data_IF_281203113089
#
_entry.id   IF_281203113089
#
_cell.length_a   1.000
_cell.length_b   1.000
_cell.length_c   1.000
_cell.angle_alpha   90.00
_cell.angle_beta   90.00
_cell.angle_gamma   90.00
#
_symmetry.space_group_name_H-M   'P 1'
#
loop_
_entity.id
_entity.type
_entity.pdbx_description
1 polymer ?
#
# COMPACT_ATOMS: atom_id res chain seq x y z
N UNK A 1 -29.74 -43.65 9.49
CA UNK A 1 -31.03 -43.72 9.35
C UNK A 1 -31.71 -42.74 9.13
N UNK A 2 -32.16 -43.02 8.17
CA UNK A 2 -33.05 -41.74 7.23
C UNK A 2 -34.93 -41.95 7.82
N UNK A 3 -35.58 -41.02 7.75
CA UNK A 3 -36.84 -41.08 6.43
C UNK A 3 -36.84 -39.76 5.67
N UNK A 4 -37.13 -39.64 4.64
CA UNK A 4 -38.02 -40.02 3.59
C UNK A 4 -39.18 -38.50 3.50
N UNK A 5 -39.35 -37.94 2.39
CA UNK A 5 -40.28 -36.74 2.16
C UNK A 5 -41.92 -37.85 1.89
N UNK A 6 -42.72 -37.01 1.95
CA UNK A 6 -43.22 -37.45 0.71
C UNK A 6 -43.83 -36.01 -0.45
N UNK A 7 -44.06 -36.13 -1.43
CA UNK A 7 -44.66 -35.87 -2.52
C UNK A 7 -46.10 -35.58 -2.46
N UNK A 8 -46.78 -34.74 -3.41
CA UNK A 8 -48.19 -34.75 -4.22
C UNK A 8 -48.80 -33.89 -3.82
N UNK A 9 -49.59 -33.29 -4.43
CA UNK A 9 -50.28 -33.19 -6.12
C UNK A 9 -50.94 -32.33 -6.65
N UNK A 10 -51.20 -32.09 -7.60
CA UNK A 10 -51.54 -30.94 -8.74
C UNK A 10 -53.05 -31.12 -8.67
N UNK A 11 -53.84 -30.09 -9.10
CA UNK A 11 -55.24 -30.09 -9.77
C UNK A 11 -54.84 -29.10 -10.49
N UNK A 12 -55.82 -29.74 -12.05
CA UNK A 12 -56.10 -28.81 -13.20
C UNK A 12 -57.62 -28.66 -12.80
N UNK A 13 -57.91 -27.03 -12.63
CA UNK A 13 -59.21 -27.13 -13.49
C UNK A 13 -59.54 -26.08 -14.17
N UNK A 14 -59.94 -25.82 -15.85
CA UNK A 14 -59.96 -25.17 -16.28
C UNK A 14 -61.64 -24.43 -16.19
N UNK A 15 -62.13 -23.45 -16.36
CA UNK A 15 -62.78 -23.26 -16.98
C UNK A 15 -63.21 -21.23 -17.88
N UNK A 16 -63.87 -21.59 -18.85
CA UNK A 16 -63.99 -20.14 -19.50
C UNK A 16 -65.12 -19.04 -19.26
N UNK A 17 -64.70 -17.87 -19.51
CA UNK A 17 -65.75 -16.95 -20.17
C UNK A 17 -66.19 -15.86 -18.81
N UNK A 18 -65.71 -14.67 -18.82
CA UNK A 18 -66.62 -13.78 -19.60
C UNK A 18 -65.92 -12.09 -19.63
N UNK A 19 -66.01 -11.64 -21.12
CA UNK A 19 -65.57 -10.32 -21.49
C UNK A 19 -66.67 -9.69 -20.94
N UNK A 20 -66.39 -8.56 -20.22
CA UNK A 20 -66.62 -7.34 -20.00
C UNK A 20 -66.07 -5.83 -19.20
N UNK A 21 -65.81 -4.79 -20.15
CA UNK A 21 -65.01 -3.89 -20.56
C UNK A 21 -64.59 -3.23 -19.25
N UNK A 22 -63.29 -3.23 -18.78
CA UNK A 22 -62.75 -2.30 -18.42
C UNK A 22 -62.31 -1.08 -19.21
N UNK A 23 -63.01 -0.15 -18.43
CA UNK A 23 -62.10 1.39 -18.66
C UNK A 23 -61.35 1.14 -18.36
N UNK A 24 -59.81 2.16 -19.45
CA UNK A 24 -58.72 2.37 -19.59
C UNK A 24 -58.26 3.48 -18.90
N UNK A 25 -57.73 3.21 -17.25
CA UNK A 25 -57.30 4.16 -16.66
C UNK A 25 -56.04 4.49 -17.35
N UNK A 26 -55.07 5.64 -17.32
CA UNK A 26 -54.36 6.14 -18.24
C UNK A 26 -53.47 5.59 -16.87
N UNK A 27 -52.73 5.00 -16.76
CA UNK A 27 -51.04 4.68 -15.82
C UNK A 27 -50.14 6.05 -16.44
N UNK A 28 -49.88 7.27 -15.45
CA UNK A 28 -48.93 8.17 -15.83
C UNK A 28 -47.55 7.04 -15.58
N UNK A 29 -46.75 7.54 -16.74
CA UNK A 29 -45.55 6.91 -16.57
C UNK A 29 -44.78 7.70 -15.22
N UNK A 30 -44.44 6.85 -13.93
CA UNK A 30 -43.24 6.97 -13.04
C UNK A 30 -42.32 6.97 -13.60
N UNK A 31 -41.77 8.49 -13.70
CA UNK A 31 -40.26 8.89 -14.29
C UNK A 31 -39.62 8.79 -12.82
N UNK A 32 -39.00 7.05 -12.74
CA UNK A 32 -37.68 6.72 -11.51
C UNK A 32 -36.73 7.91 -12.28
N UNK A 33 -36.29 9.05 -11.53
CA UNK A 33 -35.79 9.67 -11.29
C UNK A 33 -34.33 8.72 -10.73
N UNK A 34 -33.25 8.12 -11.13
CA UNK A 34 -32.07 7.76 -10.92
C UNK A 34 -30.83 8.98 -10.23
N UNK A 35 -31.04 9.33 -8.91
CA UNK A 35 -30.35 10.42 -8.37
C UNK A 35 -28.77 9.26 -8.54
N UNK A 36 -28.06 9.89 -9.83
CA UNK A 36 -27.02 9.59 -9.65
C UNK A 36 -26.63 10.46 -8.71
N UNK A 37 -25.58 9.70 -7.48
CA UNK A 37 -25.34 10.22 -6.57
C UNK A 37 -23.42 10.52 -7.35
N UNK A 38 -23.59 11.81 -6.98
CA UNK A 38 -22.69 12.60 -6.98
C UNK A 38 -21.17 12.03 -6.45
N UNK A 39 -20.35 11.72 -7.46
CA UNK A 39 -18.97 10.99 -7.00
C UNK A 39 -18.56 11.75 -6.12
N UNK A 40 -18.63 11.59 -4.75
CA UNK A 40 -18.32 12.89 -3.26
C UNK A 40 -16.82 12.77 -3.78
N UNK A 41 -16.22 14.50 -4.26
CA UNK A 41 -15.25 15.02 -4.55
C UNK A 41 -14.03 14.53 -3.87
N UNK A 42 -13.13 14.00 -4.68
CA UNK A 42 -11.79 13.50 -4.15
C UNK A 42 -10.67 14.63 -3.46
N UNK A 43 -10.46 13.96 -2.30
CA UNK A 43 -9.78 15.88 -1.55
C UNK A 43 -9.02 16.04 -1.91
N UNK A 44 -8.80 17.38 -2.31
CA UNK A 44 -7.50 17.99 -3.43
C UNK A 44 -6.43 17.66 -2.33
N UNK A 45 -5.60 17.36 -2.94
CA UNK A 45 -4.04 17.38 -2.13
C UNK A 45 -3.42 18.23 -1.43
N UNK A 46 -2.92 18.12 -0.92
CA UNK A 46 -2.05 19.08 -0.20
C UNK A 46 -0.64 19.44 -0.32
N UNK A 47 -0.14 20.29 -1.39
CA UNK A 47 1.50 19.93 -1.90
C UNK A 47 1.56 21.20 -2.11
N UNK A 48 3.16 22.43 -1.11
CA UNK A 48 3.56 23.29 -1.19
C UNK A 48 4.01 23.43 -2.73
N UNK A 49 4.39 24.43 -2.99
CA UNK A 49 5.19 25.20 -4.57
C UNK A 49 6.01 24.61 -4.86
N UNK A 50 6.93 24.15 -3.67
CA UNK A 50 8.50 23.50 -4.46
C UNK A 50 8.16 22.09 -4.69
N UNK A 51 7.52 21.35 -4.03
CA UNK A 51 7.17 20.00 -4.40
C UNK A 51 6.31 19.56 -5.32
N UNK A 52 5.37 20.76 -6.03
CA UNK A 52 4.70 20.68 -7.04
C UNK A 52 5.67 20.86 -8.00
N UNK A 53 6.63 21.98 -7.77
CA UNK A 53 7.28 22.45 -8.91
C UNK A 53 8.58 20.69 -9.63
N UNK A 54 8.78 20.41 -8.15
CA UNK A 54 9.32 19.13 -8.19
C UNK A 54 9.05 17.79 -8.85
N UNK A 55 7.38 17.60 -8.51
CA UNK A 55 6.44 16.85 -9.21
C UNK A 55 6.25 16.51 -10.56
N UNK A 56 6.51 18.35 -11.02
CA UNK A 56 6.25 18.07 -12.57
C UNK A 56 7.43 17.92 -13.03
N UNK A 57 8.96 18.11 -12.51
CA UNK A 57 10.12 17.82 -13.27
C UNK A 57 10.33 16.27 -13.33
N UNK A 58 9.93 15.32 -11.79
CA UNK A 58 9.73 14.15 -11.88
C UNK A 58 9.00 13.56 -13.19
N UNK A 59 7.83 14.21 -13.52
CA UNK A 59 7.14 13.55 -14.05
C UNK A 59 7.56 13.65 -15.59
N UNK A 60 7.89 15.13 -16.22
CA UNK A 60 8.56 14.99 -17.09
C UNK A 60 10.30 14.27 -17.43
N UNK A 61 10.79 14.13 -16.34
CA UNK A 61 12.05 13.87 -16.40
C UNK A 61 12.79 12.37 -15.98
N UNK A 62 11.41 11.42 -15.56
CA UNK A 62 11.22 10.12 -15.08
C UNK A 62 10.52 9.15 -15.30
N UNK A 63 9.26 9.81 -14.93
CA UNK A 63 7.78 9.16 -15.38
C UNK A 63 7.66 8.79 -16.76
N UNK A 64 7.19 9.57 -17.50
CA UNK A 64 7.08 9.84 -18.91
C UNK A 64 8.53 8.94 -20.02
N UNK A 65 9.18 9.55 -19.93
CA UNK A 65 10.56 8.36 -20.61
C UNK A 65 10.74 7.31 -19.79
N UNK A 66 10.29 6.66 -18.65
CA UNK A 66 10.12 5.72 -18.46
C UNK A 66 9.03 4.65 -18.40
N UNK A 67 7.93 5.21 -19.08
CA UNK A 67 6.50 4.61 -19.48
C UNK A 67 6.56 3.20 -19.83
N UNK A 68 7.37 2.66 -20.75
CA UNK A 68 7.79 0.99 -21.31
C UNK A 68 8.92 0.72 -20.42
N UNK A 69 8.99 0.97 -19.61
CA UNK A 69 10.06 0.25 -18.98
C UNK A 69 9.62 -0.89 -17.99
N UNK A 70 10.62 -1.63 -17.40
CA UNK A 70 9.89 -3.04 -16.64
C UNK A 70 9.89 -1.94 -14.85
N UNK A 71 8.89 -1.80 -14.48
CA UNK A 71 8.69 -1.68 -13.04
C UNK A 71 10.06 -1.75 -12.31
N UNK A 72 10.68 -2.75 -12.32
CA UNK A 72 11.93 -2.25 -11.39
C UNK A 72 12.96 -1.71 -11.72
N UNK A 73 13.21 -1.02 -12.91
CA UNK A 73 13.75 -0.06 -13.93
C UNK A 73 13.15 1.01 -13.41
N UNK A 74 12.02 1.45 -13.54
CA UNK A 74 11.02 2.30 -12.99
C UNK A 74 11.46 2.87 -11.46
N UNK A 75 11.34 1.96 -10.92
CA UNK A 75 11.49 2.22 -9.75
C UNK A 75 12.72 2.53 -8.87
N UNK A 76 14.12 1.92 -9.92
CA UNK A 76 15.15 2.71 -9.49
C UNK A 76 15.59 3.81 -9.89
N UNK A 77 15.15 3.79 -11.45
CA UNK A 77 15.23 5.85 -11.56
C UNK A 77 14.68 6.39 -10.94
N UNK A 78 13.31 6.41 -10.57
CA UNK A 78 12.69 7.28 -9.86
C UNK A 78 13.04 7.55 -8.41
N UNK A 79 13.41 6.48 -7.85
CA UNK A 79 13.81 6.33 -6.76
C UNK A 79 15.81 7.06 -6.23
N UNK A 80 16.30 6.88 -7.62
CA UNK A 80 17.38 7.99 -7.07
C UNK A 80 16.86 8.97 -7.27
N UNK A 81 16.10 9.49 -7.88
CA UNK A 81 15.92 11.16 -7.76
C UNK A 81 15.64 11.94 -6.53
N UNK A 82 15.26 10.57 -5.19
CA UNK A 82 15.37 11.44 -4.34
C UNK A 82 16.53 11.13 -2.86
N UNK A 83 17.67 10.58 -4.23
CA UNK A 83 18.94 10.72 -3.07
C UNK A 83 19.21 12.08 -2.59
N UNK A 84 19.70 12.25 -1.90
CA UNK A 84 20.39 13.37 -1.06
C UNK A 84 18.87 14.12 -0.22
N UNK A 85 17.89 13.90 -0.85
CA UNK A 85 16.43 14.26 -0.25
C UNK A 85 16.43 14.33 1.55
N UNK A 86 16.54 15.54 2.07
CA UNK A 86 16.22 15.43 3.44
C UNK A 86 15.32 14.03 3.95
N UNK A 87 16.01 13.65 4.84
CA UNK A 87 15.37 12.89 5.97
C UNK A 87 13.70 13.91 7.05
N UNK A 88 12.76 13.68 6.90
CA UNK A 88 11.88 14.43 7.67
C UNK A 88 10.65 13.54 8.16
N UNK A 89 10.77 12.97 9.26
CA UNK A 89 9.37 12.64 9.90
C UNK A 89 7.94 13.61 10.18
N UNK A 90 6.97 12.76 10.29
CA UNK A 90 5.50 13.89 10.80
C UNK A 90 5.25 14.85 9.66
N UNK A 91 5.53 14.21 8.27
CA UNK A 91 4.99 15.12 7.79
C UNK A 91 3.80 15.17 6.51
N UNK A 92 2.78 14.21 7.05
CA UNK A 92 1.74 13.57 6.91
C UNK A 92 0.85 14.48 7.94
N UNK A 93 -0.73 14.60 7.25
CA UNK A 93 -1.38 15.53 8.04
C UNK A 93 -2.51 14.05 8.42
N UNK A 94 -3.20 14.27 9.46
CA UNK A 94 -4.23 13.28 10.05
C UNK A 94 -3.57 12.77 11.71
N UNK A 95 -4.90 12.62 12.33
CA UNK A 95 -4.84 11.90 13.37
C UNK A 95 -6.36 10.97 14.08
N UNK A 96 -6.56 10.79 14.91
CA UNK A 96 -7.77 10.03 15.86
C UNK A 96 -8.59 11.90 15.80
N UNK A 97 -7.76 12.62 15.98
CA UNK A 97 -9.05 13.86 16.00
C UNK A 97 -8.90 15.27 15.08
N UNK A 98 -7.69 14.46 14.25
CA UNK A 98 -6.95 15.66 12.72
C UNK A 98 -7.77 15.13 12.07
N UNK A 99 -8.79 15.03 10.65
CA UNK A 99 -9.39 14.42 9.08
C UNK A 99 -8.06 15.00 8.46
N UNK A 100 -7.81 13.66 7.94
CA UNK A 100 -6.93 12.95 6.96
C UNK A 100 -6.64 13.91 5.68
N UNK A 101 -5.57 14.63 4.98
CA UNK A 101 -5.22 14.92 4.23
C UNK A 101 -4.28 13.88 3.27
N UNK A 102 -4.54 13.94 1.79
CA UNK A 102 -3.41 13.32 0.85
C UNK A 102 -2.12 14.61 0.40
N UNK A 103 -1.52 14.45 1.78
CA UNK A 103 -0.09 15.03 1.71
C UNK A 103 1.01 15.01 0.30
N UNK A 104 1.45 15.44 -0.12
CA UNK A 104 2.78 15.34 -0.87
C UNK A 104 3.86 16.89 0.06
N UNK A 105 4.60 16.20 0.09
CA UNK A 105 6.18 16.76 0.40
C UNK A 105 7.55 16.47 -0.03
N UNK A 106 7.62 16.37 -1.60
CA UNK A 106 9.32 16.68 -1.23
C UNK A 106 10.50 17.21 -1.17
N UNK A 107 10.20 18.15 -0.15
CA UNK A 107 11.74 18.83 0.86
C UNK A 107 12.09 18.06 1.84
N UNK A 108 11.19 16.98 1.97
CA UNK A 108 11.28 16.14 3.08
C UNK A 108 10.79 14.74 3.01
N UNK A 109 11.40 14.01 3.11
CA UNK A 109 10.88 12.23 3.60
C UNK A 109 11.13 11.25 4.76
N UNK A 110 10.43 10.73 5.54
CA UNK A 110 10.58 9.74 5.71
C UNK A 110 11.13 8.12 5.33
N UNK A 111 11.29 6.98 5.70
CA UNK A 111 11.77 6.04 5.08
C UNK A 111 10.24 5.12 4.42
N UNK A 112 9.04 5.84 4.78
CA UNK A 112 7.53 5.09 4.62
C UNK A 112 7.50 5.74 3.62
N UNK A 113 7.62 7.47 3.23
CA UNK A 113 7.06 8.28 2.69
C UNK A 113 7.53 8.52 1.46
N UNK A 114 9.15 7.95 1.47
CA UNK A 114 9.76 7.79 0.25
C UNK A 114 9.20 6.35 -0.37
N UNK A 115 8.76 5.63 -0.04
CA UNK A 115 8.06 4.04 -0.81
C UNK A 115 7.11 4.14 -1.06
N UNK A 116 5.98 5.75 -0.55
CA UNK A 116 4.77 5.77 -0.84
C UNK A 116 5.14 6.62 -2.25
N UNK A 117 5.77 7.42 -2.32
CA UNK A 117 6.34 8.06 -3.13
C UNK A 117 6.59 7.59 -4.55
N UNK A 118 7.23 6.74 -4.57
CA UNK A 118 8.32 6.01 -5.45
C UNK A 118 7.61 4.82 -6.24
N UNK A 119 7.01 4.35 -5.43
CA UNK A 119 5.39 3.65 -5.90
C UNK A 119 4.81 4.06 -6.78
N UNK A 120 3.82 5.51 -6.03
CA UNK A 120 2.75 6.09 -6.81
C UNK A 120 3.44 6.21 -7.92
N UNK A 121 4.79 6.73 -8.30
CA UNK A 121 5.33 7.64 -9.54
C UNK A 121 5.43 6.62 -10.51
N UNK A 122 6.06 5.22 -10.32
CA UNK A 122 6.07 4.32 -10.88
C UNK A 122 4.95 3.85 -11.56
N UNK A 123 3.70 4.09 -10.77
CA UNK A 123 2.59 3.35 -11.77
C UNK A 123 1.72 4.68 -12.11
N UNK A 124 2.00 5.80 -11.86
CA UNK A 124 2.01 7.15 -12.56
C UNK A 124 1.97 6.92 -14.53
N UNK A 125 1.40 7.95 -15.10
CA UNK A 125 1.76 8.16 -16.38
C UNK A 125 1.49 9.74 -16.37
N UNK A 126 1.23 10.28 -15.57
CA UNK A 126 0.81 12.14 -15.82
C UNK A 126 0.67 12.59 -13.69
N UNK A 127 0.74 13.95 -14.05
CA UNK A 127 0.51 14.53 -12.84
C UNK A 127 -1.16 13.83 -11.76
N UNK A 128 -1.99 13.87 -12.61
CA UNK A 128 -2.79 13.45 -12.11
C UNK A 128 -3.04 12.06 -12.22
N UNK A 129 -2.43 11.33 -12.75
CA UNK A 129 -2.09 9.89 -12.37
C UNK A 129 -1.35 9.16 -11.06
N UNK A 130 -0.33 10.39 -11.20
CA UNK A 130 0.20 10.13 -9.54
C UNK A 130 -0.77 10.58 -8.47
N UNK A 131 -1.14 11.72 -8.24
CA UNK A 131 -2.76 11.62 -6.97
C UNK A 131 -3.03 10.43 -7.05
N UNK A 132 -4.02 10.02 -7.75
CA UNK A 132 -4.87 8.60 -8.11
C UNK A 132 -3.91 7.22 -7.50
N UNK A 133 -2.57 7.17 -7.92
CA UNK A 133 -1.56 6.35 -7.66
C UNK A 133 -1.00 6.42 -6.30
N UNK A 134 -0.92 7.68 -5.87
CA UNK A 134 -0.74 7.87 -4.21
C UNK A 134 -2.06 7.90 -3.47
N UNK A 135 -2.76 7.61 -3.64
CA UNK A 135 -4.05 7.92 -2.99
C UNK A 135 -4.60 6.03 -3.00
N UNK A 136 -4.23 5.25 -3.65
CA UNK A 136 -4.09 3.97 -3.52
C UNK A 136 -3.04 2.88 -3.06
N UNK A 137 -1.88 3.85 -3.14
CA UNK A 137 -0.72 3.40 -2.53
C UNK A 137 -1.03 3.59 -1.28
N UNK A 138 -1.05 4.37 -0.76
CA UNK A 138 -1.17 5.09 0.61
C UNK A 138 -2.19 4.62 1.81
N UNK A 139 -3.79 4.22 0.93
CA UNK A 139 -4.80 3.98 1.62
C UNK A 139 -5.54 2.65 0.91
N UNK A 140 -5.99 2.37 1.84
CA UNK A 140 -6.65 1.08 2.03
C UNK A 140 -8.32 1.87 0.76
N UNK A 141 -8.16 0.78 -0.02
CA UNK A 141 -9.51 1.08 -0.98
C UNK A 141 -9.15 2.58 -1.91
N UNK A 142 -8.12 3.42 -1.44
CA UNK A 142 -7.89 4.76 -1.67
C UNK A 142 -8.82 5.75 -0.98
N UNK A 143 -9.00 5.39 0.20
CA UNK A 143 -10.21 6.10 1.26
C UNK A 143 -9.03 6.77 2.42
N UNK A 144 -9.22 8.25 2.03
CA UNK A 144 -8.46 9.13 2.18
C UNK A 144 -9.02 9.52 3.67
N UNK A 145 -8.65 8.64 4.53
CA UNK A 145 -8.84 8.72 6.07
C UNK A 145 -7.95 8.24 6.72
N UNK A 146 -7.69 8.67 7.82
CA UNK A 146 -6.15 8.31 9.49
C UNK A 146 -6.62 6.56 9.89
N UNK A 147 -7.75 5.92 9.51
CA UNK A 147 -8.03 4.90 10.13
C UNK A 147 -7.48 4.13 9.17
N UNK A 148 -8.10 4.40 7.54
CA UNK A 148 -7.57 3.39 5.99
C UNK A 148 -6.13 4.01 5.50
N UNK A 149 -5.25 4.67 6.36
CA UNK A 149 -3.73 4.56 5.80
C UNK A 149 -3.21 3.66 6.17
N UNK A 150 -2.36 2.87 5.18
CA UNK A 150 -1.23 1.67 4.97
C UNK A 150 -0.42 2.06 6.55
N UNK A 151 -0.55 2.15 7.76
CA UNK A 151 0.74 2.48 8.51
C UNK A 151 1.67 1.24 8.99
N UNK A 152 1.30 0.12 8.65
CA UNK A 152 2.17 -0.60 8.11
C UNK A 152 2.86 -1.55 7.04
N UNK A 153 3.89 -1.52 7.45
CA UNK A 153 4.61 -1.78 5.90
C UNK A 153 3.89 -3.17 5.64
N UNK A 154 3.65 -4.43 6.33
CA UNK A 154 2.62 -5.56 5.67
C UNK A 154 1.38 -4.99 5.64
N UNK A 155 0.71 -3.76 5.91
CA UNK A 155 -0.57 -3.36 5.00
C UNK A 155 -0.19 -3.40 3.65
N UNK A 156 0.55 -2.88 3.05
CA UNK A 156 1.69 -3.13 1.69
C UNK A 156 0.91 -4.42 0.63
N UNK A 157 1.05 -5.50 1.51
CA UNK A 157 0.70 -6.98 0.92
C UNK A 157 -0.59 -7.50 1.64
N UNK A 158 -1.26 -6.98 2.48
CA UNK A 158 -2.64 -7.64 2.96
C UNK A 158 -3.83 -6.70 2.87
N UNK A 159 -4.07 -5.34 2.67
CA UNK A 159 -4.70 -4.28 2.45
C UNK A 159 -4.74 -4.20 1.28
N UNK A 160 -6.16 -4.33 0.21
CA UNK A 160 -5.86 -3.78 -1.21
C UNK A 160 -6.22 -2.15 -0.85
N UNK A 161 -6.25 -1.89 -2.74
CA UNK A 161 -5.46 -2.73 -3.58
C UNK A 161 -3.80 -2.75 -2.79
N UNK A 162 -2.93 -4.01 -3.38
CA UNK A 162 -2.40 -4.57 -2.98
C UNK A 162 -0.84 -3.42 -3.63
N UNK A 163 0.08 -3.06 -2.88
CA UNK A 163 1.22 -2.49 -3.96
C UNK A 163 2.19 -3.36 -4.21
N UNK A 164 2.68 -4.64 -3.24
CA UNK A 164 3.45 -5.55 -3.58
C UNK A 164 2.74 -7.11 -3.09
N UNK A 165 3.70 -8.01 -2.81
CA UNK A 165 3.36 -9.54 -2.46
C UNK A 165 4.58 -9.88 -1.51
N UNK A 166 4.43 -9.99 -0.81
CA UNK A 166 5.30 -11.17 0.19
C UNK A 166 5.94 -11.85 -0.97
N UNK A 167 7.31 -12.20 -0.65
CA UNK A 167 8.18 -12.91 -1.06
C UNK A 167 9.35 -13.86 0.00
N UNK A 168 8.77 -13.40 1.03
CA UNK A 168 10.16 -13.93 1.95
C UNK A 168 10.66 -14.99 2.22
N UNK A 169 9.19 -15.87 2.39
CA UNK A 169 9.39 -17.39 2.03
C UNK A 169 10.37 -18.03 1.12
N UNK A 170 9.81 -16.92 -0.07
CA UNK A 170 10.35 -17.43 -1.27
C UNK A 170 11.74 -17.37 -1.42
N UNK A 171 12.20 -16.47 -0.81
CA UNK A 171 13.74 -16.38 -0.98
C UNK A 171 14.50 -17.21 0.32
N UNK A 172 13.84 -17.70 1.25
CA UNK A 172 14.70 -17.94 1.85
C UNK A 172 13.56 -19.13 2.91
N UNK A 173 14.21 -20.58 2.71
CA UNK A 173 13.69 -21.75 3.62
C UNK A 173 13.50 -22.06 4.85
N UNK A 174 14.46 -20.95 5.85
CA UNK A 174 14.94 -20.65 6.94
C UNK A 174 14.52 -19.23 7.44
N UNK A 175 12.98 -19.14 7.12
CA UNK A 175 12.21 -17.92 7.94
C UNK A 175 11.54 -18.33 9.13
N UNK A 176 11.05 -17.23 9.50
CA UNK A 176 10.08 -17.27 11.19
C UNK A 176 9.03 -16.84 11.09
N UNK A 177 8.38 -17.35 11.71
CA UNK A 177 6.44 -17.13 11.28
C UNK A 177 6.48 -16.46 12.96
N UNK A 178 6.34 -15.14 13.49
CA UNK A 178 5.41 -14.51 13.81
C UNK A 178 4.38 -13.92 13.71
N UNK A 179 2.82 -14.06 14.83
CA UNK A 179 1.87 -13.67 14.94
C UNK A 179 2.05 -12.46 15.93
N UNK A 180 1.25 -11.21 15.00
CA UNK A 180 1.97 -10.01 15.77
C UNK A 180 0.29 -9.22 15.78
N UNK A 181 -0.09 -8.31 17.02
CA UNK A 181 -0.97 -7.45 17.37
C UNK A 181 -0.65 -6.65 16.27
N UNK A 182 -0.94 -6.12 15.31
CA UNK A 182 -0.37 -4.81 14.96
C UNK A 182 -1.22 -3.55 15.78
N UNK A 183 -0.52 -2.55 16.16
CA UNK A 183 -0.92 -1.26 16.51
C UNK A 183 -0.74 -1.51 17.76
N UNK A 184 -1.24 -3.13 18.82
CA UNK A 184 -1.14 -3.17 20.31
C UNK A 184 0.51 -3.04 21.00
N UNK A 185 0.50 -2.03 21.84
CA UNK A 185 1.91 -2.18 22.69
C UNK A 185 1.92 -3.37 23.57
N UNK A 186 3.35 -3.54 24.01
CA UNK A 186 3.34 -4.25 25.50
C UNK A 186 2.44 -4.39 26.69
N UNK A 187 2.31 -2.60 26.67
CA UNK A 187 1.18 -2.22 28.11
C UNK A 187 0.15 -2.23 27.76
N UNK A 188 -0.46 -2.64 26.66
CA UNK A 188 -2.08 -2.71 26.30
C UNK A 188 -2.53 -1.04 25.37
N UNK A 189 -1.22 -0.21 25.26
CA UNK A 189 -1.27 1.44 24.70
C UNK A 189 -1.72 0.70 23.17
N UNK A 190 -1.62 2.10 22.30
CA UNK A 190 -1.60 2.15 20.64
C UNK A 190 -0.52 2.52 20.80
N UNK A 191 0.29 2.39 19.04
CA UNK A 191 1.17 3.61 18.80
C UNK A 191 0.66 4.32 18.06
N UNK A 192 -0.50 3.92 17.21
CA UNK A 192 -1.76 4.85 16.89
C UNK A 192 -3.17 4.97 17.19
N UNK A 193 -3.47 5.83 18.22
CA UNK A 193 -4.64 6.09 18.53
C UNK A 193 -5.84 6.45 17.46
N UNK A 194 -7.17 5.75 17.47
CA UNK A 194 -7.65 5.89 16.02
C UNK A 194 -7.59 4.63 15.30
N UNK A 195 -6.78 4.13 14.94
CA UNK A 195 -6.49 2.99 14.05
C UNK A 195 -6.37 1.36 14.86
N UNK A 196 -7.75 0.63 14.27
CA UNK A 196 -7.67 -0.52 14.77
C UNK A 196 -6.61 -1.41 14.81
N UNK A 197 -6.42 -2.68 16.13
CA UNK A 197 -5.41 -3.20 15.57
C UNK A 197 -5.79 -4.85 14.91
N UNK A 198 -5.01 -4.68 14.09
CA UNK A 198 -5.40 -6.28 13.47
C UNK A 198 -3.87 -7.38 13.87
N UNK A 199 -4.40 -8.70 13.75
CA UNK A 199 -3.75 -9.37 13.61
C UNK A 199 -3.03 -9.53 12.11
N UNK A 200 -1.64 -10.01 12.69
CA UNK A 200 -0.90 -10.01 10.88
C UNK A 200 0.04 -11.02 11.51
N UNK A 201 0.21 -12.35 10.75
CA UNK A 201 1.42 -13.39 10.81
C UNK A 201 2.26 -12.56 9.83
N UNK A 202 3.37 -12.21 10.68
CA UNK A 202 5.02 -11.88 9.98
C UNK A 202 5.62 -12.73 9.39
N UNK A 203 6.65 -12.96 8.37
CA UNK A 203 7.44 -14.04 7.84
C UNK A 203 8.74 -13.31 7.63
N UNK A 204 9.87 -13.54 8.41
CA UNK A 204 11.07 -12.89 8.34
C UNK A 204 11.87 -13.81 7.90
N UNK A 205 13.22 -13.24 7.29
CA UNK A 205 14.27 -14.02 6.99
C UNK A 205 15.63 -13.33 8.36
N UNK A 206 15.45 -14.06 9.30
CA UNK A 206 16.23 -13.68 10.10
C UNK A 206 17.93 -13.52 10.04
N UNK A 207 18.61 -12.26 10.21
CA UNK A 207 19.82 -11.45 9.57
C UNK A 207 20.72 -12.72 9.51
N UNK A 208 21.30 -13.99 11.00
CA UNK A 208 22.10 -15.05 10.61
C UNK A 208 21.79 -16.12 9.20
N UNK A 209 20.74 -16.44 8.87
CA UNK A 209 19.95 -16.91 7.67
C UNK A 209 20.22 -16.60 6.57
N UNK A 210 20.59 -14.84 6.09
CA UNK A 210 20.82 -14.10 4.95
C UNK A 210 22.09 -14.73 4.28
N UNK A 211 21.88 -15.48 3.15
CA UNK A 211 23.32 -15.96 2.29
C UNK A 211 23.20 -15.49 0.97
N UNK A 212 24.05 -16.27 0.55
CA UNK A 212 24.45 -15.62 -1.16
C UNK A 212 22.79 -15.95 -1.95
N UNK A 213 22.67 -17.02 -1.92
CA UNK A 213 20.98 -17.63 -2.64
C UNK A 213 20.32 -16.31 -2.33
N UNK A 214 20.04 -16.07 -0.97
CA UNK A 214 18.70 -14.87 -0.62
C UNK A 214 19.32 -13.95 -1.23
N UNK A 215 20.70 -13.14 -1.53
CA UNK A 215 20.63 -11.91 -2.12
C UNK A 215 20.66 -12.07 -3.58
N UNK A 216 21.46 -12.73 -4.15
CA UNK A 216 21.04 -13.29 -5.48
C UNK A 216 19.82 -13.31 -6.53
N UNK A 217 18.47 -13.65 -4.92
CA UNK A 217 17.04 -13.98 -5.14
C UNK A 217 16.67 -12.40 -5.16
N UNK A 218 16.57 -11.72 -4.98
CA UNK A 218 16.73 -10.31 -4.61
C UNK A 218 16.56 -9.46 -5.90
N UNK A 219 15.88 -8.45 -5.99
CA UNK A 219 15.74 -7.65 -7.48
C UNK A 219 15.74 -6.62 -6.71
N UNK A 220 16.11 -5.66 -8.23
CA UNK A 220 16.23 -4.12 -7.55
C UNK A 220 14.80 -3.73 -7.83
N UNK A 221 14.26 -3.21 -6.98
CA UNK A 221 13.45 -2.46 -6.87
C UNK A 221 12.28 -3.24 -5.92
N UNK A 222 12.61 -4.23 -5.15
CA UNK A 222 11.88 -4.89 -3.86
C UNK A 222 11.82 -3.93 -2.82
N UNK A 223 10.72 -4.45 -1.98
CA UNK A 223 10.95 -3.33 -1.00
C UNK A 223 11.23 -4.36 0.40
N UNK A 224 12.17 -3.52 0.88
CA UNK A 224 12.73 -4.58 2.66
C UNK A 224 12.17 -3.52 3.25
N UNK A 225 11.71 -4.15 4.33
CA UNK A 225 11.41 -3.68 5.98
C UNK A 225 12.21 -4.67 6.99
N UNK A 226 13.23 -4.35 7.80
CA UNK A 226 13.64 -4.65 8.75
C UNK A 226 12.44 -4.86 10.36
N UNK A 227 13.04 -6.42 10.31
CA UNK A 227 11.41 -6.86 11.20
C UNK A 227 12.20 -6.22 12.69
N UNK A 228 10.71 -6.04 13.46
CA UNK A 228 10.79 -5.44 14.78
C UNK A 228 10.32 -6.44 15.54
N UNK A 229 11.05 -6.93 16.36
CA UNK A 229 11.29 -7.44 17.48
C UNK A 229 9.55 -6.86 18.96
N UNK A 230 9.29 -5.26 19.06
CA UNK A 230 8.53 -5.02 19.47
C UNK A 230 7.15 -5.31 18.83
N UNK A 231 6.24 -5.60 20.45
CA UNK A 231 4.82 -5.71 20.23
C UNK A 231 3.76 -4.58 19.48
N UNK A 232 3.00 -5.01 18.22
CA UNK A 232 2.45 -4.27 17.80
C UNK A 232 3.18 -3.53 16.70
N UNK A 233 4.57 -3.52 16.49
CA UNK A 233 5.34 -3.51 15.16
C UNK A 233 5.48 -4.61 14.19
N UNK A 234 5.57 -4.29 12.80
CA UNK A 234 6.08 -5.65 11.92
C UNK A 234 7.43 -5.25 11.74
N UNK A 235 7.73 -4.22 11.44
CA UNK A 235 9.10 -3.74 10.74
C UNK A 235 9.73 -1.92 11.88
N UNK A 236 10.85 -1.34 11.93
CA UNK A 236 11.58 -1.06 12.44
C UNK A 236 11.75 0.38 11.48
N UNK A 237 12.23 -0.10 10.30
CA UNK A 237 12.45 0.42 9.07
C UNK A 237 12.10 0.21 7.82
N UNK A 238 12.05 0.55 6.42
CA UNK A 238 12.10 0.09 5.20
C UNK A 238 12.63 0.74 4.16
N UNK A 239 12.82 0.29 2.68
CA UNK A 239 13.71 1.46 1.78
C UNK A 239 13.53 0.16 0.65
N UNK A 240 14.37 0.13 -0.38
CA UNK A 240 14.22 0.04 -1.78
C UNK A 240 15.48 -0.90 -2.11
N UNK A 241 15.61 -2.12 -2.60
CA UNK A 241 16.55 -2.76 -2.89
C UNK A 241 17.01 -2.34 -3.82
N UNK A 242 18.16 -1.91 -4.35
CA UNK A 242 19.32 -1.73 -5.57
C UNK A 242 20.50 -2.92 -5.57
N UNK A 243 20.35 -3.66 -7.01
CA UNK A 243 21.03 -4.50 -7.36
C UNK A 243 22.31 -3.09 -7.84
N UNK A 244 23.55 -3.36 -7.77
CA UNK A 244 24.33 -2.49 -8.49
C UNK A 244 25.78 -2.73 -8.45
N UNK A 245 26.89 -3.25 -9.55
CA UNK A 245 28.13 -3.53 -9.38
C UNK A 245 28.35 -4.58 -8.34
N UNK A 246 27.57 -5.86 -9.14
CA UNK A 246 27.42 -6.86 -8.23
C UNK A 246 27.27 -7.36 -6.54
N UNK A 247 26.62 -6.18 -6.38
CA UNK A 247 26.01 -5.69 -4.70
C UNK A 247 25.19 -5.37 -4.17
N UNK A 248 24.49 -5.64 -3.65
CA UNK A 248 22.91 -5.63 -2.91
C UNK A 248 23.25 -4.04 -2.01
N UNK A 249 22.46 -2.62 -2.45
CA UNK A 249 22.47 -1.39 -1.58
C UNK A 249 20.77 -1.80 -1.08
N UNK A 250 20.94 -0.89 0.07
CA UNK A 250 19.99 -0.77 0.60
C UNK A 250 19.42 1.12 0.71
N UNK A 251 17.89 1.43 -0.63
CA UNK A 251 18.09 3.01 -0.38
C UNK A 251 17.07 3.24 0.45
N UNK A 252 17.36 3.99 1.45
CA UNK A 252 16.32 4.66 2.31
C UNK A 252 15.88 5.84 2.58
N UNK A 253 15.51 6.36 3.31
CA UNK A 253 15.54 7.74 4.23
C UNK A 253 16.02 7.69 5.32
N UNK A 254 17.62 8.08 5.44
CA UNK A 254 18.25 7.12 6.71
C UNK A 254 17.88 8.27 7.74
N UNK A 255 17.58 8.34 8.76
CA UNK A 255 17.35 9.08 9.93
C UNK A 255 18.75 9.32 10.52
N UNK A 256 19.25 8.16 10.64
CA UNK A 256 20.86 8.52 11.25
C UNK A 256 20.98 9.50 10.87
N UNK A 257 21.86 10.52 12.36
CA UNK A 257 22.62 11.93 12.28
C UNK A 257 23.65 12.17 11.29
N UNK A 258 24.55 10.91 11.08
CA UNK A 258 25.50 10.89 10.57
C UNK A 258 24.92 11.27 8.79
N UNK A 259 24.15 10.92 8.46
CA UNK A 259 23.39 10.88 6.82
C UNK A 259 22.37 12.33 6.93
N UNK A 260 21.38 12.08 7.38
CA UNK A 260 20.12 12.43 7.79
C UNK A 260 19.03 12.99 6.42
N UNK A 261 19.49 11.83 5.18
CA UNK A 261 18.68 12.21 4.30
C UNK A 261 18.62 10.79 3.93
N UNK A 262 17.99 10.93 2.71
CA UNK A 262 18.48 9.93 1.51
C UNK A 262 19.45 8.99 1.12
N UNK A 263 19.58 8.32 0.86
CA UNK A 263 20.87 7.09 0.50
C UNK A 263 20.86 5.76 0.19
N UNK A 264 22.25 5.64 -0.37
CA UNK A 264 22.63 3.95 -0.22
C UNK A 264 23.41 3.85 0.35
N UNK A 265 23.19 2.37 1.10
CA UNK A 265 23.43 1.50 2.24
C UNK A 265 23.81 0.09 1.68
N UNK A 266 25.32 -0.48 1.55
CA UNK A 266 25.32 -1.44 1.80
C UNK A 266 24.20 -2.82 2.33
N UNK A 267 23.55 -3.06 2.00
CA UNK A 267 22.07 -3.94 2.73
C UNK A 267 22.84 -5.16 3.54
N UNK A 268 24.03 -5.90 3.24
CA UNK A 268 24.88 -6.33 4.35
C UNK A 268 25.09 -5.72 6.07
N UNK A 269 25.66 -4.50 5.45
CA UNK A 269 26.64 -3.64 6.64
C UNK A 269 25.44 -3.58 7.70
N UNK A 270 24.07 -3.34 6.90
CA UNK A 270 23.29 -2.39 7.72
C UNK A 270 21.73 -3.84 8.20
N UNK A 271 21.62 -5.03 7.65
CA UNK A 271 21.54 -6.20 8.64
C UNK A 271 22.44 -6.69 9.46
N UNK A 272 23.23 -6.58 9.53
CA UNK A 272 23.96 -7.45 10.73
C UNK A 272 23.97 -6.67 12.34
N UNK A 273 23.14 -5.69 12.07
CA UNK A 273 22.67 -4.96 13.75
C UNK A 273 20.96 -4.98 13.72
N UNK A 274 20.24 -6.06 12.88
CA UNK A 274 18.85 -5.93 12.57
C UNK A 274 18.80 -7.55 13.13
N UNK A 275 17.67 -7.87 13.49
CA UNK A 275 16.94 -9.22 13.49
C UNK A 275 16.70 -10.05 12.43
N UNK A 276 16.54 -9.26 11.25
CA UNK A 276 16.01 -9.94 9.95
C UNK A 276 15.53 -8.95 8.73
N UNK A 277 14.94 -9.30 8.00
CA UNK A 277 14.43 -8.72 6.89
C UNK A 277 12.88 -9.56 6.39
N UNK A 278 12.13 -8.35 6.09
CA UNK A 278 10.64 -9.09 5.41
C UNK A 278 11.05 -8.23 3.72
N UNK A 279 10.47 -9.03 3.11
CA UNK A 279 10.72 -8.51 1.16
C UNK A 279 9.39 -8.56 1.16
N UNK A 280 9.06 -7.83 0.04
CA UNK A 280 7.98 -7.50 -0.40
C UNK A 280 8.38 -7.46 -2.13
N UNK A 281 7.51 -7.61 -2.57
CA UNK A 281 7.83 -7.68 -4.35
C UNK A 281 6.63 -6.61 -5.13
N UNK A 282 6.87 -5.74 -5.87
CA UNK A 282 6.22 -4.84 -6.01
C UNK A 282 5.36 -5.28 -7.38
N UNK A 283 4.08 -5.49 -7.26
CA UNK A 283 3.02 -5.37 -8.48
C UNK A 283 2.66 -4.52 -9.72
#
# INVERSE_FOLDING_TARGET
MMPIFPQERGYILSARDNIKGIKMKLLAPILLIFSVSACTSCPRPVIDKQSDERLNELIQQQVIPARNKPLSEKIAAISASFLGTPYQADTLIGSESVPEQLVVNFNGVDCFTLLDYVAALSHASSRNGFFTQLRLTRYHQGEVSFSQRKHFFSDWFSLPPLNARDITDQLNTSTIKVTKQLNLKADGGHYLPGVPVRQRVIHYIPAKNINNATLEALQTGDYVGFYSPLAGLDVSHTGIIIKKDQQVWFRNASSLKSNNKVVDMPLLSYIKTRPGIVIARPL
#
